data_IF_244419151416
#
_entry.id   IF_244419151416
#
_cell.length_a   1.000
_cell.length_b   1.000
_cell.length_c   1.000
_cell.angle_alpha   90.00
_cell.angle_beta   90.00
_cell.angle_gamma   90.00
#
_symmetry.space_group_name_H-M   'P 1'
#
loop_
_entity.id
_entity.type
_entity.pdbx_description
1 polymer ?
#
# COMPACT_ATOMS: atom_id res chain seq x y z
N UNK A 1 23.92 -7.79 -14.93
CA UNK A 1 23.36 -7.42 -16.41
C UNK A 1 22.80 -6.85 -16.98
N UNK A 2 21.73 -5.68 -16.10
CA UNK A 2 21.55 -4.21 -16.54
C UNK A 2 22.04 -3.40 -16.63
N UNK A 3 23.58 -3.46 -15.70
CA UNK A 3 24.63 -2.20 -16.05
C UNK A 3 24.83 -2.62 -17.55
N UNK A 4 25.33 -3.42 -17.82
CA UNK A 4 26.09 -3.46 -19.42
C UNK A 4 24.26 -3.41 -20.53
N UNK A 5 23.43 -2.98 -20.34
CA UNK A 5 22.42 -2.42 -21.12
C UNK A 5 22.35 -0.87 -21.06
N UNK A 6 22.95 -0.11 -19.73
CA UNK A 6 22.71 1.20 -19.32
C UNK A 6 24.21 1.69 -19.64
N UNK A 7 24.02 3.18 -19.98
CA UNK A 7 25.55 4.15 -19.81
C UNK A 7 25.96 4.23 -18.66
N UNK A 8 27.30 3.99 -18.40
CA UNK A 8 28.08 3.64 -17.34
C UNK A 8 27.78 4.68 -16.18
N UNK A 9 27.00 5.73 -16.28
CA UNK A 9 26.98 7.06 -15.50
C UNK A 9 25.10 6.62 -14.99
N UNK A 10 24.42 6.11 -15.50
CA UNK A 10 23.05 5.42 -15.02
C UNK A 10 22.96 4.78 -13.84
N UNK A 11 22.29 4.84 -12.63
CA UNK A 11 21.86 4.38 -11.63
C UNK A 11 20.74 2.99 -12.18
N UNK A 12 21.22 2.13 -11.54
CA UNK A 12 20.75 0.94 -11.93
C UNK A 12 19.80 0.54 -10.58
N UNK A 13 19.52 1.12 -10.11
CA UNK A 13 18.42 0.99 -9.14
C UNK A 13 16.94 1.31 -8.96
N UNK A 14 15.85 0.79 -8.03
CA UNK A 14 14.56 1.57 -8.73
C UNK A 14 14.23 2.71 -7.92
N UNK A 15 13.44 3.87 -9.08
CA UNK A 15 13.92 3.59 -10.66
C UNK A 15 14.34 3.51 -11.56
N UNK A 16 14.64 2.89 -12.56
CA UNK A 16 15.98 2.54 -13.57
C UNK A 16 15.34 3.25 -14.38
N UNK A 17 16.37 4.65 -14.55
CA UNK A 17 16.17 5.60 -15.54
C UNK A 17 17.22 5.86 -16.50
N UNK A 18 16.50 5.30 -18.03
CA UNK A 18 17.03 5.12 -19.11
C UNK A 18 18.11 6.46 -20.34
N UNK A 19 17.50 7.61 -19.58
CA UNK A 19 18.04 8.95 -19.34
C UNK A 19 17.54 9.48 -21.45
N UNK A 20 17.58 10.30 -21.42
CA UNK A 20 17.03 11.19 -22.83
C UNK A 20 17.42 10.66 -23.94
N UNK A 21 18.35 9.91 -24.01
CA UNK A 21 18.91 9.46 -25.14
C UNK A 21 18.58 8.29 -25.05
N UNK A 22 17.44 7.54 -25.34
CA UNK A 22 17.69 6.22 -25.01
C UNK A 22 16.66 5.53 -26.11
N UNK A 23 17.37 5.13 -27.33
CA UNK A 23 16.63 4.76 -28.23
C UNK A 23 15.17 3.51 -28.21
N UNK A 24 14.61 2.80 -28.67
CA UNK A 24 13.34 1.77 -28.56
C UNK A 24 14.41 0.22 -28.10
N UNK A 25 15.12 0.73 -28.84
CA UNK A 25 16.06 -0.92 -28.67
C UNK A 25 16.96 -1.21 -27.31
N UNK A 26 16.99 -0.08 -26.24
CA UNK A 26 17.56 0.26 -25.25
C UNK A 26 16.22 -0.27 -24.11
N UNK A 27 14.98 0.46 -24.10
CA UNK A 27 13.93 -0.10 -23.62
C UNK A 27 13.30 -1.27 -23.82
N UNK A 28 13.77 -1.96 -24.99
CA UNK A 28 13.44 -3.47 -25.26
C UNK A 28 14.88 -4.77 -23.97
N UNK A 29 16.05 -3.94 -24.30
CA UNK A 29 17.09 -4.97 -23.53
C UNK A 29 16.39 -4.49 -22.05
N UNK A 30 16.28 -2.95 -21.51
CA UNK A 30 15.84 -3.01 -20.04
C UNK A 30 14.65 -3.89 -19.52
N UNK A 31 13.78 -4.23 -20.11
CA UNK A 31 12.60 -4.60 -19.87
C UNK A 31 13.13 -6.18 -20.13
N UNK A 32 13.44 -7.07 -20.96
CA UNK A 32 13.76 -8.32 -20.97
C UNK A 32 14.54 -9.04 -19.96
N UNK A 33 15.36 -7.81 -19.35
CA UNK A 33 16.07 -8.17 -18.19
C UNK A 33 15.42 -8.13 -16.84
N UNK A 34 14.16 -7.04 -16.91
CA UNK A 34 13.89 -6.52 -15.52
C UNK A 34 12.76 -7.16 -15.85
N UNK A 35 11.85 -8.12 -16.75
CA UNK A 35 10.95 -9.22 -16.43
C UNK A 35 11.18 -10.12 -15.73
N UNK A 36 13.18 -10.58 -16.29
CA UNK A 36 13.10 -12.14 -15.73
C UNK A 36 13.42 -12.11 -14.79
N UNK A 37 13.41 -10.67 -13.78
CA UNK A 37 13.58 -10.63 -12.47
C UNK A 37 13.12 -11.32 -11.29
N UNK A 38 13.07 -12.35 -10.97
CA UNK A 38 12.21 -13.43 -9.61
C UNK A 38 11.64 -12.43 -8.61
N UNK A 39 12.49 -11.11 -8.07
CA UNK A 39 12.05 -10.00 -7.02
C UNK A 39 11.53 -9.20 -7.39
N UNK A 40 10.91 -9.00 -8.74
CA UNK A 40 10.01 -7.86 -8.91
C UNK A 40 8.26 -8.54 -9.35
N UNK A 41 7.81 -8.05 -8.62
CA UNK A 41 6.28 -8.22 -8.39
C UNK A 41 5.20 -7.78 -9.77
N UNK A 42 5.68 -6.74 -10.45
CA UNK A 42 5.12 -6.34 -11.79
C UNK A 42 5.89 -4.73 -12.03
N UNK A 43 5.26 -4.52 -12.97
CA UNK A 43 6.40 -2.87 -13.99
C UNK A 43 5.45 -1.75 -13.85
N UNK A 44 6.16 -0.66 -14.09
CA UNK A 44 5.25 0.64 -14.43
C UNK A 44 6.20 1.16 -14.99
N UNK A 45 6.06 1.15 -16.76
CA UNK A 45 6.73 1.59 -17.52
C UNK A 45 6.49 3.44 -17.59
N UNK A 46 7.44 4.64 -17.50
CA UNK A 46 6.82 5.39 -17.65
C UNK A 46 8.13 6.38 -19.03
N UNK A 47 7.07 6.85 -19.38
CA UNK A 47 7.61 7.28 -21.25
C UNK A 47 7.39 9.05 -21.51
N UNK A 48 8.68 9.86 -21.65
CA UNK A 48 8.06 11.33 -22.07
C UNK A 48 8.69 11.33 -23.46
N UNK A 49 8.09 11.90 -24.01
CA UNK A 49 8.52 12.41 -25.18
C UNK A 49 9.50 13.38 -25.21
N UNK A 50 11.22 13.04 -25.39
CA UNK A 50 12.06 13.54 -25.19
C UNK A 50 13.01 13.72 -26.84
N UNK A 51 12.08 12.19 -27.96
CA UNK A 51 12.72 12.81 -29.51
C UNK A 51 13.97 11.72 -29.62
N UNK A 52 14.34 11.18 -29.10
CA UNK A 52 15.17 9.64 -29.14
C UNK A 52 14.31 8.42 -29.52
N UNK A 53 13.22 8.24 -28.96
CA UNK A 53 12.21 6.64 -28.78
C UNK A 53 11.14 7.31 -29.81
N UNK A 54 10.64 7.15 -30.63
CA UNK A 54 9.25 6.98 -31.18
C UNK A 54 8.25 6.47 -30.02
N UNK A 55 7.17 7.31 -29.50
CA UNK A 55 6.27 6.58 -29.24
C UNK A 55 5.42 5.38 -29.25
N UNK A 56 4.81 5.37 -30.48
CA UNK A 56 4.53 4.04 -30.92
C UNK A 56 5.07 2.75 -31.19
N UNK A 57 6.70 3.10 -31.44
CA UNK A 57 7.52 2.07 -31.68
C UNK A 57 7.69 1.35 -30.00
N UNK A 58 7.71 2.34 -28.97
CA UNK A 58 8.03 1.95 -27.78
C UNK A 58 7.13 1.19 -27.41
N UNK A 59 5.91 1.41 -27.78
CA UNK A 59 4.25 0.86 -27.09
C UNK A 59 4.17 -0.20 -27.80
N UNK A 60 4.90 -0.70 -29.18
CA UNK A 60 4.97 -2.04 -29.49
C UNK A 60 5.86 -2.96 -29.11
N UNK A 61 6.77 -2.17 -28.73
CA UNK A 61 8.51 -2.99 -27.54
C UNK A 61 8.31 -3.99 -26.23
N UNK A 62 6.97 -2.40 -26.22
CA UNK A 62 6.32 -2.82 -24.22
C UNK A 62 5.80 -4.14 -25.05
N UNK A 63 4.42 -3.75 -25.88
CA UNK A 63 3.80 -5.16 -25.65
C UNK A 63 4.19 -6.62 -26.66
N UNK A 64 5.24 -6.52 -27.19
CA UNK A 64 5.70 -7.76 -27.36
C UNK A 64 6.60 -7.77 -26.21
N UNK A 65 7.45 -7.70 -25.44
CA UNK A 65 8.10 -7.64 -24.29
C UNK A 65 6.95 -8.42 -23.30
N UNK A 66 6.12 -7.73 -23.07
CA UNK A 66 4.78 -8.25 -21.77
C UNK A 66 4.19 -9.40 -22.10
N UNK A 67 4.56 -10.07 -23.23
CA UNK A 67 3.58 -11.02 -23.41
C UNK A 67 3.31 -12.41 -23.00
N UNK A 68 4.78 -12.74 -22.19
CA UNK A 68 4.73 -13.76 -21.57
C UNK A 68 5.29 -13.60 -20.12
N UNK A 69 5.14 -12.06 -19.75
CA UNK A 69 5.95 -11.86 -18.49
C UNK A 69 5.06 -12.35 -17.02
N UNK A 70 4.16 -12.61 -17.00
CA UNK A 70 3.06 -13.71 -16.14
C UNK A 70 3.05 -12.36 -14.85
N UNK A 71 3.04 -11.25 -14.85
CA UNK A 71 3.06 -9.98 -13.88
C UNK A 71 2.46 -8.95 -14.57
N UNK A 72 2.12 -7.93 -13.55
CA UNK A 72 0.97 -6.83 -13.69
C UNK A 72 1.98 -5.83 -14.95
N UNK A 73 1.73 -5.17 -15.84
CA UNK A 73 2.70 -4.66 -16.29
C UNK A 73 1.73 -3.45 -16.65
N UNK A 74 2.06 -1.77 -16.39
CA UNK A 74 1.64 -0.65 -16.44
C UNK A 74 2.07 0.26 -17.04
N UNK A 75 1.47 1.17 -17.86
CA UNK A 75 2.27 2.17 -18.56
C UNK A 75 2.15 3.60 -18.64
N UNK A 76 2.92 4.55 -18.25
CA UNK A 76 2.47 6.43 -18.31
C UNK A 76 3.14 6.62 -19.50
N UNK A 77 2.46 6.76 -20.56
CA UNK A 77 2.46 7.65 -21.82
C UNK A 77 2.47 9.25 -21.58
N UNK A 78 2.90 9.96 -21.14
CA UNK A 78 2.80 11.30 -21.20
C UNK A 78 2.78 12.27 -22.67
N UNK A 79 1.71 13.33 -22.39
CA UNK A 79 1.46 14.06 -23.65
C UNK A 79 0.38 13.34 -24.74
N UNK A 80 0.23 14.00 -25.57
CA UNK A 80 -1.13 13.84 -26.94
C UNK A 80 0.16 13.35 -28.14
N UNK A 81 -0.92 13.24 -29.11
CA UNK A 81 -0.92 13.14 -30.40
C UNK A 81 -0.09 11.67 -30.03
N UNK A 82 0.93 11.51 -30.87
CA UNK A 82 1.75 10.45 -30.57
C UNK A 82 1.65 9.24 -29.64
N UNK A 83 1.82 10.01 -28.36
CA UNK A 83 1.50 9.45 -27.02
C UNK A 83 0.13 8.77 -26.74
N UNK A 84 -0.96 9.66 -27.44
CA UNK A 84 -2.13 9.18 -27.40
C UNK A 84 -2.26 8.10 -28.08
N UNK A 85 -1.63 7.96 -29.70
CA UNK A 85 -2.02 6.58 -30.03
C UNK A 85 -1.12 5.27 -29.42
N UNK A 86 0.28 5.75 -28.62
CA UNK A 86 1.03 4.57 -28.10
C UNK A 86 -0.15 3.74 -27.15
N UNK A 87 -0.69 4.84 -26.64
CA UNK A 87 -1.56 4.68 -24.60
C UNK A 87 -2.72 3.37 -25.32
N UNK A 88 -3.43 4.12 -26.79
CA UNK A 88 -4.63 2.82 -27.68
C UNK A 88 -4.14 1.69 -27.91
N UNK A 89 -2.50 1.46 -28.14
CA UNK A 89 -1.65 0.27 -28.60
C UNK A 89 -1.59 -0.47 -27.69
N UNK A 90 -0.92 -0.13 -26.80
CA UNK A 90 -1.13 -0.47 -25.04
C UNK A 90 -2.37 -1.13 -24.29
N UNK A 91 -3.77 -0.35 -24.64
CA UNK A 91 -5.10 -0.58 -24.27
C UNK A 91 -5.21 -1.92 -25.21
N UNK A 92 -5.25 -1.44 -25.88
CA UNK A 92 -5.82 -2.83 -27.52
C UNK A 92 -4.55 -4.18 -26.91
N UNK A 93 -3.80 -4.00 -26.35
CA UNK A 93 -3.17 -5.33 -25.97
C UNK A 93 -3.22 -5.57 -24.97
N UNK A 94 -4.45 -5.08 -23.96
CA UNK A 94 -4.55 -5.96 -22.25
C UNK A 94 -3.60 -4.98 -21.48
N UNK A 95 -2.37 -3.91 -22.19
CA UNK A 95 -1.50 -3.28 -20.80
C UNK A 95 -2.10 -1.84 -20.80
N UNK A 96 -2.80 -2.00 -18.80
CA UNK A 96 -2.99 -0.07 -18.84
C UNK A 96 -2.38 0.84 -18.98
N UNK A 97 -2.66 1.73 -19.65
CA UNK A 97 -1.56 3.05 -20.16
C UNK A 97 -2.58 4.23 -20.17
N UNK A 98 -1.90 5.14 -19.42
CA UNK A 98 -2.31 6.48 -18.52
C UNK A 98 -1.62 7.46 -19.12
N UNK A 99 -2.08 8.87 -19.30
CA UNK A 99 -1.28 9.82 -19.56
C UNK A 99 -0.60 10.58 -18.57
N UNK A 100 -0.89 9.87 -17.19
CA UNK A 100 -0.38 10.78 -15.72
C UNK A 100 0.51 9.81 -15.11
N UNK A 101 1.54 10.19 -14.71
CA UNK A 101 2.70 9.27 -13.60
C UNK A 101 1.70 8.70 -12.56
N UNK A 102 1.07 9.84 -11.87
CA UNK A 102 0.54 9.27 -11.02
C UNK A 102 -0.66 8.72 -10.68
N UNK A 103 -1.64 8.88 -11.59
CA UNK A 103 -2.75 7.76 -12.16
C UNK A 103 -2.55 5.82 -12.01
N UNK A 104 -1.08 6.14 -13.08
CA UNK A 104 -0.76 4.90 -12.96
C UNK A 104 -0.12 4.15 -11.98
N UNK A 105 0.36 5.12 -11.25
CA UNK A 105 1.17 4.63 -9.65
C UNK A 105 -0.25 4.21 -8.77
N UNK A 106 -1.36 5.11 -8.69
CA UNK A 106 -2.28 4.95 -8.14
C UNK A 106 -3.13 3.80 -8.31
N UNK A 107 -3.27 3.75 -9.74
CA UNK A 107 -3.61 2.11 -9.99
C UNK A 107 -2.94 0.89 -9.53
N UNK A 108 -1.67 0.64 -9.88
CA UNK A 108 -0.69 0.02 -9.15
C UNK A 108 -0.76 -0.22 -7.79
N UNK A 109 -0.95 1.21 -6.79
CA UNK A 109 -1.31 0.41 -5.53
C UNK A 109 -2.85 0.18 -5.58
N UNK A 110 -3.82 0.51 -6.06
CA UNK A 110 -5.35 -0.46 -5.73
C UNK A 110 -5.17 -1.74 -6.50
N UNK A 111 -4.47 -2.24 -7.44
CA UNK A 111 -4.43 -3.80 -7.93
C UNK A 111 -3.47 -4.44 -6.64
N UNK A 112 -2.50 -3.93 -5.88
CA UNK A 112 -1.69 -4.62 -4.65
C UNK A 112 -2.80 -4.60 -3.53
N UNK A 113 -3.58 -3.61 -3.46
CA UNK A 113 -4.60 -3.46 -2.29
C UNK A 113 -5.75 -4.63 -2.28
N UNK A 114 -6.16 -4.73 -3.35
CA UNK A 114 -7.28 -5.81 -3.93
C UNK A 114 -6.69 -7.09 -4.05
N UNK A 115 -5.26 -7.49 -4.30
CA UNK A 115 -4.72 -8.59 -4.12
C UNK A 115 -4.59 -9.25 -2.39
N UNK A 116 -4.12 -7.78 -1.67
CA UNK A 116 -4.09 -8.23 0.03
C UNK A 116 -5.39 -8.01 0.47
N UNK A 117 -6.48 -7.62 0.00
CA UNK A 117 -7.83 -7.97 0.27
C UNK A 117 -8.69 -9.16 0.11
N UNK A 118 -8.21 -9.91 -1.25
CA UNK A 118 -8.77 -11.54 -1.53
C UNK A 118 -8.08 -12.29 -0.33
N UNK A 119 -6.53 -12.26 -0.36
CA UNK A 119 -5.85 -12.80 0.59
C UNK A 119 -6.37 -12.69 1.99
N UNK A 120 -6.69 -11.68 2.37
CA UNK A 120 -7.33 -11.55 3.82
C UNK A 120 -8.82 -12.08 3.90
N UNK A 121 -9.55 -12.19 2.64
CA UNK A 121 -10.56 -12.97 2.91
C UNK A 121 -10.99 -14.29 3.13
N UNK A 122 -10.08 -14.84 2.64
CA UNK A 122 -9.23 -16.17 2.67
C UNK A 122 -9.06 -16.57 4.13
N UNK A 123 -8.51 -15.31 4.53
CA UNK A 123 -8.19 -16.10 6.21
C UNK A 123 -8.97 -16.33 7.08
N UNK A 124 -9.40 -17.10 8.03
CA UNK A 124 -9.98 -17.28 9.26
C UNK A 124 -9.62 -16.16 9.86
N UNK A 125 -10.47 -15.30 10.44
CA UNK A 125 -10.44 -14.36 11.36
C UNK A 125 -10.38 -14.91 12.77
N UNK A 126 -9.34 -14.45 13.50
CA UNK A 126 -8.97 -14.84 14.89
C UNK A 126 -10.08 -14.91 15.51
N UNK A 127 -10.38 -15.53 16.44
CA UNK A 127 -11.88 -15.62 17.40
C UNK A 127 -11.44 -14.41 18.75
N UNK A 128 -11.97 -13.15 18.20
CA UNK A 128 -12.08 -12.09 18.87
C UNK A 128 -12.34 -13.13 20.33
N UNK A 129 -12.35 -13.33 21.29
CA UNK A 129 -13.04 -13.82 22.38
C UNK A 129 -14.10 -12.86 22.74
N UNK A 130 -15.31 -13.20 22.73
CA UNK A 130 -16.62 -12.42 22.63
C UNK A 130 -17.22 -12.81 24.26
N UNK A 131 -16.25 -12.56 25.57
CA UNK A 131 -16.51 -12.98 26.43
C UNK A 131 -15.79 -11.71 27.14
N UNK A 132 -15.93 -10.75 26.86
CA UNK A 132 -16.31 -9.77 28.40
C UNK A 132 -17.26 -9.90 29.15
N UNK A 133 -16.94 -10.87 29.63
CA UNK A 133 -17.71 -11.25 31.13
C UNK A 133 -17.48 -9.74 32.16
N UNK A 134 -18.51 -8.89 31.92
CA UNK A 134 -18.39 -7.60 32.19
C UNK A 134 -18.83 -8.24 33.82
N UNK A 135 -17.17 -7.97 34.97
CA UNK A 135 -17.83 -8.33 36.07
C UNK A 135 -19.01 -7.30 37.20
N UNK A 136 -19.36 -8.64 37.88
CA UNK A 136 -20.59 -8.45 38.53
C UNK A 136 -19.97 -7.06 39.57
N UNK A 137 -18.95 -6.99 40.23
CA UNK A 137 -18.57 -5.49 40.65
C UNK A 137 -18.57 -4.40 40.34
N UNK A 138 -18.96 -4.23 38.87
CA UNK A 138 -19.21 -3.56 38.04
C UNK A 138 -20.79 -2.34 37.90
N UNK A 139 -21.55 -3.54 37.96
CA UNK A 139 -23.01 -3.01 38.03
C UNK A 139 -23.13 -2.99 39.44
N UNK A 140 -22.35 -3.21 40.21
CA UNK A 140 -22.66 -2.87 41.86
C UNK A 140 -22.02 -1.37 42.19
N UNK A 141 -20.61 -1.20 41.63
CA UNK A 141 -20.31 0.24 41.46
C UNK A 141 -21.48 1.27 40.50
N UNK A 142 -21.95 0.62 39.83
CA UNK A 142 -22.42 2.01 39.01
C UNK A 142 -24.46 1.75 39.74
N UNK A 143 -24.68 0.81 39.85
CA UNK A 143 -26.06 0.93 41.38
C UNK A 143 -25.64 1.56 42.45
N UNK A 144 -24.65 1.56 42.86
CA UNK A 144 -24.03 2.52 44.16
C UNK A 144 -24.30 3.96 44.07
N UNK A 145 -23.27 4.33 42.80
CA UNK A 145 -23.48 5.98 42.28
C UNK A 145 -24.92 5.86 42.10
N UNK A 146 -25.33 4.86 41.31
CA UNK A 146 -26.71 5.68 41.26
C UNK A 146 -27.71 5.90 42.13
N UNK A 147 -27.75 4.86 43.60
CA UNK A 147 -28.34 5.22 44.40
C UNK A 147 -28.02 6.32 45.21
N UNK A 148 -26.70 6.71 45.03
CA UNK A 148 -25.97 7.94 45.88
C UNK A 148 -26.45 9.02 45.06
N UNK A 149 -27.50 9.31 44.12
CA UNK A 149 -27.66 10.62 42.75
C UNK A 149 -26.41 11.39 42.39
N UNK A 150 -25.72 10.31 42.14
CA UNK A 150 -24.51 10.55 41.64
C UNK A 150 -24.54 10.14 39.96
N UNK A 151 -24.38 11.05 39.32
CA UNK A 151 -24.22 11.28 37.35
C UNK A 151 -22.99 10.59 37.13
N UNK A 152 -21.73 10.79 37.80
CA UNK A 152 -20.43 10.55 37.19
C UNK A 152 -19.40 9.62 38.28
N UNK A 153 -18.94 8.77 37.83
CA UNK A 153 -17.74 7.81 38.68
C UNK A 153 -16.87 8.66 39.15
N UNK A 154 -16.27 8.32 40.27
CA UNK A 154 -15.09 8.98 40.99
C UNK A 154 -13.76 7.94 40.36
N UNK A 155 -12.76 9.02 40.56
CA UNK A 155 -11.37 8.59 39.71
C UNK A 155 -11.21 7.00 40.16
N UNK A 156 -11.11 6.50 40.91
CA UNK A 156 -10.97 4.91 41.32
C UNK A 156 -11.91 3.56 40.51
N UNK A 157 -13.54 4.55 40.77
CA UNK A 157 -14.10 3.66 39.91
C UNK A 157 -14.02 3.52 38.26
N UNK A 158 -13.45 4.94 37.82
CA UNK A 158 -13.42 4.79 36.59
C UNK A 158 -12.01 3.79 35.97
N UNK A 159 -10.95 3.84 36.94
CA UNK A 159 -10.03 3.26 36.47
C UNK A 159 -10.34 1.76 37.11
N UNK A 160 -11.07 1.37 37.67
CA UNK A 160 -11.73 0.20 37.73
C UNK A 160 -12.09 -0.35 36.73
N UNK A 161 -13.42 0.33 36.21
CA UNK A 161 -13.96 -0.11 34.52
C UNK A 161 -12.70 -0.34 33.81
N UNK A 162 -12.01 0.40 33.17
CA UNK A 162 -10.63 0.62 32.24
C UNK A 162 -9.81 -0.36 32.42
N UNK A 163 -8.99 -1.02 33.97
CA UNK A 163 -9.03 -2.25 34.13
C UNK A 163 -9.94 -3.33 34.17
N UNK A 164 -11.20 -3.51 33.75
CA UNK A 164 -11.82 -5.01 33.66
C UNK A 164 -11.95 -4.73 32.14
N UNK A 165 -11.89 -3.75 31.52
CA UNK A 165 -11.98 -4.18 29.77
C UNK A 165 -10.80 -4.05 29.38
N UNK A 166 -9.21 -4.96 30.47
CA UNK A 166 -8.10 -4.98 29.98
C UNK A 166 -7.46 -3.43 29.41
N UNK A 167 -7.87 -2.63 29.78
CA UNK A 167 -7.09 -1.12 29.48
C UNK A 167 -6.03 -1.11 30.34
N UNK A 168 -4.98 -0.38 30.20
CA UNK A 168 -3.87 -0.30 30.67
C UNK A 168 -4.04 1.33 31.75
N UNK A 169 -4.08 1.10 32.91
CA UNK A 169 -4.25 2.05 34.19
C UNK A 169 -3.35 2.21 34.82
N UNK A 170 -2.81 3.56 35.58
CA UNK A 170 -2.45 3.47 36.57
C UNK A 170 -2.66 3.12 38.30
N UNK A 171 -2.36 2.13 38.56
CA UNK A 171 -2.62 1.53 39.73
C UNK A 171 -2.93 2.63 40.53
N UNK A 172 -4.28 2.90 41.16
CA UNK A 172 -4.77 3.79 41.95
C UNK A 172 -5.72 3.06 43.23
N UNK A 173 -5.57 3.87 44.71
CA UNK A 173 -6.04 3.32 45.58
C UNK A 173 -6.55 4.72 46.10
N UNK A 174 -7.49 3.99 47.23
CA UNK A 174 -7.85 5.23 47.73
C UNK A 174 -7.38 5.52 49.42
N UNK A 175 -6.85 6.46 49.96
CA UNK A 175 -6.64 6.70 51.07
C UNK A 175 -6.96 7.09 51.87
N UNK A 176 -7.46 6.30 53.50
CA UNK A 176 -8.48 6.33 54.29
C UNK A 176 -8.05 7.32 55.59
N UNK A 177 -6.85 6.84 55.82
CA UNK A 177 -5.80 8.35 56.76
C UNK A 177 -5.00 8.61 56.17
N UNK A 178 -4.56 9.92 56.58
CA UNK A 178 -3.55 10.88 56.48
C UNK A 178 -2.23 10.34 55.80
N UNK A 179 -1.76 9.21 56.91
CA UNK A 179 -0.64 8.40 56.94
C UNK A 179 -0.81 7.27 55.64
N UNK A 180 -1.82 6.93 54.81
CA UNK A 180 -1.34 6.21 53.88
C UNK A 180 -2.01 6.87 52.42
N UNK A 181 -1.87 8.32 52.23
CA UNK A 181 -1.71 9.19 51.36
C UNK A 181 0.00 9.68 51.68
N UNK A 182 0.46 8.55 50.85
CA UNK A 182 2.31 8.70 50.28
C UNK A 182 2.25 9.11 48.94
#
# INVERSE_FOLDING_TARGET
MLKNALPPYCRATNPIDMLEEAPVERFRKVMEICFKDPKSDGFLIIYTPQGAADPISTAKAITECARDVGKPVLAAFIGEGLCRKARKILRRNGIPAFNAPDEAATTFMYMLSYTQNLELLYQTPEEIPMELSIPIFLRETLRKAFSDGRHVLDQHEALQFLQAYALPVVKTVVAKSPSEAK
#
